data_IF_490004343732
#
_entry.id   IF_490004343732
#
_cell.length_a   1.000
_cell.length_b   1.000
_cell.length_c   1.000
_cell.angle_alpha   90.00
_cell.angle_beta   90.00
_cell.angle_gamma   90.00
#
_symmetry.space_group_name_H-M   'P 1'
#
loop_
_entity.id
_entity.type
_entity.pdbx_description
1 polymer ?
#
# COMPACT_ATOMS: atom_id res chain seq x y z
N UNK A 1 6.14 31.15 7.87
CA UNK A 1 4.97 30.01 7.66
C UNK A 1 5.62 28.72 7.96
N UNK A 2 4.51 27.96 8.80
CA UNK A 2 4.45 26.58 9.43
C UNK A 2 4.04 26.01 7.76
N UNK A 3 4.61 25.10 7.42
CA UNK A 3 4.05 24.23 6.17
C UNK A 3 3.87 22.62 6.31
N UNK A 4 4.14 22.44 7.67
CA UNK A 4 3.20 21.31 8.33
C UNK A 4 1.80 21.52 8.67
N UNK A 5 1.25 22.99 8.61
CA UNK A 5 -0.06 23.46 8.91
C UNK A 5 -1.25 23.81 7.60
N UNK A 6 0.10 23.76 6.20
CA UNK A 6 -0.91 23.84 5.46
C UNK A 6 -1.28 22.27 4.85
N UNK A 7 -2.18 22.56 4.29
CA UNK A 7 -3.15 20.98 3.87
C UNK A 7 -2.65 20.77 2.64
N UNK A 8 -2.38 19.20 2.71
CA UNK A 8 -1.36 18.55 1.78
C UNK A 8 -2.70 18.04 0.55
N UNK A 9 -1.64 17.43 -0.14
CA UNK A 9 -2.62 16.17 -1.22
C UNK A 9 -1.70 15.16 -1.37
N UNK A 10 -1.80 14.00 -1.04
CA UNK A 10 -0.44 13.08 -1.43
C UNK A 10 -1.42 12.08 -2.81
N UNK A 11 -0.29 11.99 -3.93
CA UNK A 11 -0.87 11.04 -4.89
C UNK A 11 -0.47 10.31 -5.19
N UNK A 12 0.94 10.19 -4.50
CA UNK A 12 1.95 9.03 -4.96
C UNK A 12 2.74 8.43 -3.42
N UNK A 13 1.48 7.31 -2.98
CA UNK A 13 2.13 7.29 -1.56
C UNK A 13 2.01 5.80 -1.75
N UNK A 14 2.98 4.60 -1.31
CA UNK A 14 3.25 3.38 -0.75
C UNK A 14 2.77 2.62 0.77
N UNK A 15 1.28 2.07 0.49
CA UNK A 15 0.78 1.10 1.76
C UNK A 15 2.06 0.47 1.87
N UNK A 16 2.71 -0.45 1.49
CA UNK A 16 4.07 -1.58 1.85
C UNK A 16 5.73 -1.11 1.84
N UNK A 17 5.29 0.46 2.14
CA UNK A 17 6.66 1.66 1.98
C UNK A 17 6.56 2.33 3.21
N UNK A 18 5.45 2.65 4.09
CA UNK A 18 5.40 3.69 4.95
C UNK A 18 5.15 2.40 6.33
N UNK A 19 5.46 1.56 6.47
CA UNK A 19 5.20 0.68 8.10
C UNK A 19 5.70 1.50 9.01
N UNK A 20 5.03 1.79 9.87
CA UNK A 20 5.84 1.77 11.44
C UNK A 20 7.03 0.94 11.74
N UNK A 21 8.15 0.70 12.21
CA UNK A 21 9.14 -0.49 12.78
C UNK A 21 8.55 -0.75 14.05
N UNK A 22 7.84 -0.38 14.81
CA UNK A 22 7.17 -1.21 15.94
C UNK A 22 6.11 -2.17 15.60
N UNK A 23 5.60 -1.64 14.65
CA UNK A 23 4.26 -2.03 14.01
C UNK A 23 4.84 -3.37 13.34
N UNK A 24 6.13 -3.62 12.72
CA UNK A 24 6.98 -4.28 11.67
C UNK A 24 6.57 -5.84 12.42
N UNK A 25 7.88 -5.46 13.98
CA UNK A 25 8.04 -6.16 14.88
C UNK A 25 6.70 -6.65 15.49
N UNK A 26 5.66 -6.02 16.06
CA UNK A 26 4.51 -6.94 16.39
C UNK A 26 3.64 -7.49 15.84
N UNK A 27 3.90 -7.08 14.15
CA UNK A 27 3.10 -8.31 13.18
C UNK A 27 4.01 -9.35 13.11
N UNK A 28 5.42 -9.20 13.19
CA UNK A 28 6.04 -10.30 12.98
C UNK A 28 6.58 -11.47 13.67
N UNK A 29 6.01 -10.90 14.85
CA UNK A 29 5.96 -11.90 16.41
C UNK A 29 4.56 -12.50 16.16
N UNK A 30 3.20 -11.94 15.47
CA UNK A 30 2.22 -12.40 15.60
C UNK A 30 2.07 -13.85 14.49
N UNK A 31 2.89 -13.15 13.23
CA UNK A 31 3.02 -14.38 12.47
C UNK A 31 3.87 -15.42 12.38
N UNK A 32 4.99 -15.33 13.47
CA UNK A 32 6.17 -16.07 13.88
C UNK A 32 7.50 -15.98 12.30
N UNK A 33 7.56 -14.65 11.97
CA UNK A 33 8.53 -14.08 10.74
C UNK A 33 9.52 -13.60 11.50
N UNK A 34 11.00 -14.16 10.91
CA UNK A 34 12.10 -13.84 11.07
C UNK A 34 12.13 -12.47 10.77
N UNK A 35 12.72 -11.40 11.30
CA UNK A 35 13.20 -10.10 11.21
C UNK A 35 14.90 -9.83 11.37
N UNK A 36 15.31 -8.88 10.37
CA UNK A 36 17.19 -8.48 10.67
C UNK A 36 17.23 -8.06 11.72
N UNK A 37 16.60 -7.34 12.64
CA UNK A 37 16.57 -6.76 13.85
C UNK A 37 15.22 -6.92 14.95
N UNK A 38 15.79 -6.66 16.18
CA UNK A 38 14.91 -7.18 17.22
C UNK A 38 13.99 -6.47 18.00
N UNK A 39 14.41 -4.59 17.57
CA UNK A 39 14.27 -3.51 18.18
C UNK A 39 13.48 -2.56 17.20
N UNK A 40 12.84 -1.86 17.05
CA UNK A 40 11.92 -0.65 16.03
C UNK A 40 13.55 0.18 15.97
N UNK A 41 14.31 0.69 16.53
CA UNK A 41 15.38 1.61 16.26
C UNK A 41 16.57 0.72 15.37
N UNK A 42 16.71 -0.51 15.53
CA UNK A 42 17.45 -1.43 14.70
C UNK A 42 17.09 -1.80 13.65
N UNK A 43 15.76 -1.78 13.18
CA UNK A 43 14.91 -1.97 12.08
C UNK A 43 15.03 -0.73 11.55
N UNK A 44 14.31 0.37 11.68
CA UNK A 44 14.62 1.79 11.20
C UNK A 44 15.98 1.87 10.99
N UNK A 45 17.02 1.36 11.15
CA UNK A 45 18.37 1.67 11.07
C UNK A 45 18.55 1.01 9.63
N UNK A 46 18.12 -0.65 9.75
CA UNK A 46 18.40 -1.25 8.61
C UNK A 46 17.95 -0.74 7.21
N UNK A 47 16.48 -0.24 7.48
CA UNK A 47 15.64 0.27 6.53
C UNK A 47 16.38 1.01 5.46
N UNK A 48 17.11 2.22 6.38
CA UNK A 48 18.08 3.04 6.35
C UNK A 48 19.03 2.79 5.52
N UNK A 49 20.02 2.27 6.47
CA UNK A 49 21.11 1.59 5.14
C UNK A 49 20.97 0.85 4.08
N UNK A 50 19.49 -0.10 4.13
CA UNK A 50 19.48 -0.90 2.72
C UNK A 50 18.82 0.62 1.43
N UNK A 51 18.24 1.13 1.65
CA UNK A 51 17.69 2.42 1.18
C UNK A 51 18.30 2.89 0.66
N UNK A 52 19.59 3.18 1.53
CA UNK A 52 20.81 4.14 1.14
C UNK A 52 22.04 3.15 0.23
N UNK A 53 22.14 1.58 0.36
CA UNK A 53 23.28 1.34 -0.24
C UNK A 53 23.50 1.05 -1.45
N UNK A 54 22.62 1.75 -2.38
CA UNK A 54 22.80 2.52 -3.86
C UNK A 54 22.38 0.95 -4.86
N UNK A 55 22.31 0.17 -4.15
CA UNK A 55 21.83 -1.32 -4.54
C UNK A 55 20.22 -1.50 -4.65
N UNK A 56 19.70 -1.19 -6.01
CA UNK A 56 18.01 -1.96 -6.28
C UNK A 56 17.78 -2.95 -5.38
N UNK A 57 18.99 -4.37 -5.29
CA UNK A 57 18.34 -5.20 -5.25
C UNK A 57 18.40 -5.00 -3.94
N UNK A 58 19.06 -4.36 -2.80
CA UNK A 58 19.30 -4.38 -1.66
C UNK A 58 18.07 -3.76 -1.08
N UNK A 59 17.67 -2.95 -1.94
CA UNK A 59 15.90 -1.75 -1.37
C UNK A 59 15.07 -3.14 -1.37
N UNK A 60 15.14 -3.21 -2.99
CA UNK A 60 13.80 -4.58 -2.74
C UNK A 60 13.78 -5.65 -1.73
N UNK A 61 14.46 -6.37 -1.22
CA UNK A 61 14.62 -7.14 0.34
C UNK A 61 13.81 -6.29 1.72
N UNK A 62 13.37 -4.66 1.12
CA UNK A 62 12.85 -4.16 2.46
C UNK A 62 11.57 -4.30 1.95
N UNK A 63 10.97 -5.00 0.81
CA UNK A 63 9.45 -4.86 0.74
C UNK A 63 9.43 -6.31 1.35
N UNK A 64 10.32 -7.52 0.88
CA UNK A 64 10.13 -8.93 1.39
C UNK A 64 9.45 -8.88 2.76
N UNK A 65 10.04 -7.76 3.62
CA UNK A 65 9.78 -7.77 5.08
C UNK A 65 8.47 -6.90 5.20
N UNK A 66 8.37 -6.04 4.25
CA UNK A 66 6.95 -5.06 5.02
C UNK A 66 5.60 -5.73 4.09
N UNK A 67 5.95 -6.40 3.26
CA UNK A 67 4.66 -6.91 2.26
C UNK A 67 4.75 -8.82 3.27
N UNK A 68 6.13 -9.10 3.90
CA UNK A 68 5.65 -10.43 4.82
C UNK A 68 4.98 -9.81 5.83
N UNK A 69 4.78 -9.29 6.72
CA UNK A 69 4.04 -8.70 7.75
C UNK A 69 2.35 -8.17 7.56
N UNK A 70 2.10 -8.16 6.18
CA UNK A 70 0.99 -7.93 6.10
C UNK A 70 0.08 -9.03 4.94
N UNK A 71 0.55 -9.73 5.33
CA UNK A 71 -0.12 -11.39 5.19
C UNK A 71 -1.92 -11.86 5.94
N UNK A 72 -2.09 -10.71 6.88
CA UNK A 72 -3.15 -10.58 7.53
C UNK A 72 -4.65 -10.07 7.10
N UNK A 73 -5.60 -9.86 7.51
CA UNK A 73 -6.87 -9.05 7.82
C UNK A 73 -6.38 -8.03 8.70
N UNK A 74 -6.07 -8.64 9.92
CA UNK A 74 -5.54 -7.65 11.22
C UNK A 74 -4.53 -7.07 10.78
N UNK A 75 -2.98 -7.56 10.12
CA UNK A 75 -2.19 -6.91 9.80
C UNK A 75 -1.97 -5.56 8.67
N UNK A 76 -3.12 -5.93 7.64
CA UNK A 76 -3.38 -5.12 6.53
C UNK A 76 -4.22 -3.80 7.08
N UNK A 77 -5.58 -4.26 7.83
CA UNK A 77 -6.38 -2.81 9.02
C UNK A 77 -4.73 -2.03 9.58
N UNK A 78 -4.23 -2.60 10.39
CA UNK A 78 -3.54 -1.83 11.15
C UNK A 78 -2.46 -1.29 10.29
N UNK A 79 -2.10 -1.49 9.45
CA UNK A 79 -0.79 -0.87 9.08
C UNK A 79 -1.79 0.38 7.51
N UNK A 80 -2.94 0.21 6.99
CA UNK A 80 -3.59 0.85 6.46
C UNK A 80 -4.17 2.38 7.53
N UNK A 81 -4.86 1.86 8.78
CA UNK A 81 -5.17 2.74 9.48
C UNK A 81 -4.16 3.76 10.14
N UNK A 82 -2.56 2.98 10.37
CA UNK A 82 -1.61 3.84 10.68
C UNK A 82 -0.65 4.82 9.62
N UNK A 83 -1.48 4.38 8.38
CA UNK A 83 -1.08 5.26 7.53
C UNK A 83 -1.99 6.43 7.35
N UNK A 84 -2.65 6.11 7.53
CA UNK A 84 -3.94 7.59 7.28
C UNK A 84 -3.96 8.65 8.55
N UNK A 85 -3.49 8.61 10.12
CA UNK A 85 -3.22 8.55 11.29
C UNK A 85 -1.86 9.53 10.68
N UNK A 86 -0.61 9.00 10.23
CA UNK A 86 0.72 9.52 9.58
C UNK A 86 0.19 10.56 8.76
N UNK A 87 -0.15 10.48 7.72
CA UNK A 87 -0.96 11.34 6.57
C UNK A 87 -1.76 12.63 7.25
N UNK A 88 -2.35 12.25 8.04
CA UNK A 88 -3.21 13.40 8.86
C UNK A 88 -2.24 14.28 9.93
N UNK A 89 -1.92 13.44 10.44
CA UNK A 89 -0.43 14.46 11.30
C UNK A 89 0.38 14.99 10.65
N UNK A 90 1.11 14.80 9.39
CA UNK A 90 1.55 15.92 8.63
C UNK A 90 0.80 16.66 7.87
N UNK A 91 -0.66 16.67 8.24
CA UNK A 91 -1.75 17.79 7.49
C UNK A 91 -1.96 18.00 6.22
N UNK A 92 -1.76 16.04 5.41
CA UNK A 92 -2.72 15.81 4.57
C UNK A 92 -4.19 15.21 4.45
N UNK A 93 -4.75 16.09 3.65
CA UNK A 93 -6.34 16.18 3.74
C UNK A 93 -7.22 15.12 2.60
N UNK A 94 -6.38 14.62 1.69
CA UNK A 94 -6.47 13.87 0.83
C UNK A 94 -5.37 12.92 0.63
N UNK A 95 -5.47 11.53 0.88
CA UNK A 95 -4.52 10.28 0.42
C UNK A 95 -4.70 9.39 -0.66
N UNK A 96 -3.99 9.49 -1.81
CA UNK A 96 -4.39 7.89 -2.68
C UNK A 96 -2.68 7.54 -2.41
N UNK A 97 -3.55 5.72 -1.97
CA UNK A 97 -2.50 4.90 -1.42
C UNK A 97 -2.56 3.75 -2.46
N UNK A 98 -1.30 2.99 -2.93
CA UNK A 98 -1.06 2.36 -4.01
C UNK A 98 -0.26 1.36 -3.25
N UNK A 99 -1.00 -0.04 -3.50
CA UNK A 99 -0.71 -1.11 -2.78
C UNK A 99 -1.08 -2.58 -3.67
N UNK A 100 -0.20 -3.85 -3.54
CA UNK A 100 -0.75 -4.65 -4.45
C UNK A 100 -1.24 -6.02 -4.12
N UNK A 101 -2.27 -5.99 -4.18
CA UNK A 101 -3.21 -6.89 -3.25
C UNK A 101 -2.48 -8.17 -3.45
N UNK A 102 -2.14 -8.76 -4.92
CA UNK A 102 -1.67 -9.68 -5.21
C UNK A 102 -0.09 -10.00 -4.44
N UNK A 103 0.48 -9.59 -3.77
CA UNK A 103 1.73 -9.87 -2.75
C UNK A 103 0.77 -10.31 -1.34
N UNK A 104 -0.23 -10.03 -1.74
CA UNK A 104 -0.85 -10.39 0.18
C UNK A 104 -2.02 -11.48 0.66
N UNK A 105 -1.25 -12.82 -0.51
CA UNK A 105 -2.11 -13.83 -0.43
C UNK A 105 -1.59 -15.10 0.33
N UNK A 106 -0.10 -15.06 1.01
CA UNK A 106 0.52 -16.30 1.18
C UNK A 106 -0.09 -16.88 2.18
N UNK A 107 -0.94 -16.27 2.92
CA UNK A 107 -2.16 -17.08 4.13
C UNK A 107 -2.97 -17.18 3.57
N UNK A 108 -3.73 -17.38 2.29
CA UNK A 108 -5.06 -17.56 2.17
C UNK A 108 -6.28 -16.61 2.31
N UNK A 109 -5.45 -15.61 2.02
CA UNK A 109 -7.04 -14.44 1.66
C UNK A 109 -6.99 -14.66 0.48
N UNK A 110 -8.14 -14.23 0.26
CA UNK A 110 -8.69 -13.66 -1.41
C UNK A 110 -8.29 -12.28 -1.36
N UNK A 111 -8.52 -12.35 -2.61
CA UNK A 111 -8.29 -10.84 -3.35
C UNK A 111 -9.02 -9.42 -2.61
N UNK A 112 -10.59 -9.84 -3.15
CA UNK A 112 -11.20 -8.86 -1.97
C UNK A 112 -11.23 -9.37 -1.14
N UNK A 113 -10.66 -9.85 0.10
CA UNK A 113 -10.30 -9.96 1.40
C UNK A 113 -9.90 -8.95 1.65
N UNK A 114 -8.27 -9.31 0.94
CA UNK A 114 -7.07 -8.27 1.16
C UNK A 114 -7.61 -6.71 1.19
N UNK A 115 -8.39 -6.36 -0.28
CA UNK A 115 -8.99 -4.88 -0.36
C UNK A 115 -10.04 -4.34 0.52
N UNK A 116 -10.98 -5.74 0.93
CA UNK A 116 -11.71 -5.27 1.96
C UNK A 116 -10.99 -4.75 3.58
N UNK A 117 -10.01 -5.21 3.76
CA UNK A 117 -9.08 -5.55 5.30
C UNK A 117 -8.33 -3.68 4.96
N UNK A 118 -8.09 -4.07 4.16
CA UNK A 118 -7.61 -2.03 3.90
C UNK A 118 -8.67 -1.00 4.04
N UNK A 119 -9.72 -1.53 3.04
CA UNK A 119 -10.73 -0.32 3.19
C UNK A 119 -11.07 -0.03 4.89
N UNK A 120 -10.90 -1.45 5.76
CA UNK A 120 -11.57 -1.28 6.89
C UNK A 120 -10.10 -0.06 7.48
N UNK A 121 -8.92 -0.35 7.50
CA UNK A 121 -8.28 0.08 8.38
C UNK A 121 -8.12 1.77 7.59
N UNK A 122 -8.52 2.01 6.46
CA UNK A 122 -8.27 3.38 6.03
C UNK A 122 -9.95 4.13 6.86
N UNK A 123 -11.30 3.16 6.75
CA UNK A 123 -11.81 3.74 7.30
C UNK A 123 -11.75 4.44 9.10
N UNK A 124 -11.19 3.23 9.67
CA UNK A 124 -10.91 3.18 11.14
C UNK A 124 -9.99 4.45 11.30
N UNK A 125 -9.06 4.81 10.43
CA UNK A 125 -7.84 5.98 10.51
C UNK A 125 -8.65 6.84 10.02
N UNK A 126 -9.58 7.26 9.25
CA UNK A 126 -10.72 8.49 9.03
C UNK A 126 -11.76 9.27 10.11
N UNK A 127 -12.25 8.09 11.06
CA UNK A 127 -12.94 8.22 11.56
C UNK A 127 -12.35 8.73 12.87
N UNK A 128 -11.09 8.24 13.54
CA UNK A 128 -10.51 8.52 14.65
C UNK A 128 -9.42 9.86 14.58
N UNK A 129 -8.87 10.46 12.96
CA UNK A 129 -8.61 11.80 12.84
C UNK A 129 -9.88 12.62 13.17
N UNK A 130 -11.44 12.41 12.65
CA UNK A 130 -12.11 12.95 12.63
C UNK A 130 -12.85 12.95 14.06
N UNK A 131 -13.08 11.98 14.28
CA UNK A 131 -12.96 11.88 16.57
C UNK A 131 -12.00 13.06 17.29
N UNK A 132 -10.98 13.08 16.75
CA UNK A 132 -10.21 14.47 16.97
C UNK A 132 -9.99 15.83 16.49
N UNK A 133 -11.53 15.86 15.51
CA UNK A 133 -11.27 17.04 15.10
C UNK A 133 -10.58 17.76 13.97
N UNK A 134 -10.02 16.85 13.39
CA UNK A 134 -9.46 16.44 12.11
C UNK A 134 -10.16 16.46 10.79
N UNK A 135 -9.56 16.04 9.69
CA UNK A 135 -10.18 15.99 8.38
C UNK A 135 -9.37 15.46 7.04
N UNK A 136 -9.43 14.30 6.77
CA UNK A 136 -8.71 13.64 5.77
C UNK A 136 -9.99 12.75 4.86
N UNK A 137 -9.18 12.16 3.92
CA UNK A 137 -10.08 11.41 2.97
C UNK A 137 -8.88 10.56 2.02
N UNK A 138 -9.19 9.63 1.47
CA UNK A 138 -8.39 8.71 1.14
C UNK A 138 -9.16 7.77 -0.05
N UNK A 139 -7.98 7.22 -0.77
CA UNK A 139 -8.73 6.40 -2.09
C UNK A 139 -7.65 5.12 -2.12
N UNK A 140 -7.70 4.25 -2.62
CA UNK A 140 -6.79 3.34 -2.70
C UNK A 140 -6.32 3.21 -4.22
N UNK A 141 -5.20 2.93 -4.86
CA UNK A 141 -5.07 2.08 -5.93
C UNK A 141 -4.59 0.79 -6.05
N UNK A 142 -5.28 0.00 -6.65
CA UNK A 142 -4.70 -1.26 -6.62
C UNK A 142 -3.96 -1.71 -7.75
N UNK A 143 -2.76 -2.38 -7.38
CA UNK A 143 -1.52 -2.17 -7.97
C UNK A 143 -1.70 -3.77 -8.87
N UNK A 144 -1.07 -3.93 -9.97
CA UNK A 144 -1.02 -5.54 -10.59
C UNK A 144 0.89 -4.99 -10.92
N UNK A 145 1.39 -6.06 -10.57
CA UNK A 145 2.65 -6.58 -10.69
C UNK A 145 3.07 -6.83 -11.99
N UNK A 146 4.04 -5.85 -12.48
CA UNK A 146 4.37 -5.70 -14.11
C UNK A 146 4.88 -7.28 -14.33
N UNK A 147 5.63 -7.82 -13.60
CA UNK A 147 6.36 -9.29 -13.79
C UNK A 147 5.63 -10.12 -13.61
N UNK A 148 3.95 -10.39 -13.04
CA UNK A 148 2.95 -10.93 -13.00
C UNK A 148 1.81 -11.04 -14.25
N UNK A 149 1.23 -12.04 -14.50
CA UNK A 149 0.12 -12.00 -15.13
C UNK A 149 -1.03 -12.30 -14.81
N UNK A 150 -1.68 -11.32 -14.26
CA UNK A 150 -2.69 -11.14 -13.30
C UNK A 150 -3.19 -9.51 -13.63
N UNK A 151 -2.73 -8.85 -14.87
CA UNK A 151 -3.13 -7.52 -14.94
C UNK A 151 -4.89 -7.55 -14.98
N UNK A 152 -5.40 -8.52 -15.65
CA UNK A 152 -6.97 -8.16 -15.69
C UNK A 152 -8.12 -8.49 -14.82
N UNK A 153 -7.27 -9.23 -13.94
CA UNK A 153 -7.84 -9.70 -12.80
C UNK A 153 -7.58 -8.97 -11.83
N UNK A 154 -6.96 -7.87 -11.34
CA UNK A 154 -6.46 -6.99 -10.43
C UNK A 154 -7.14 -5.72 -11.03
N UNK A 155 -7.58 -5.27 -12.44
CA UNK A 155 -8.08 -4.78 -13.04
C UNK A 155 -9.54 -4.84 -12.92
N UNK A 156 -10.03 -6.06 -13.03
CA UNK A 156 -11.18 -6.68 -12.35
C UNK A 156 -12.09 -6.15 -10.81
N UNK A 157 -11.17 -6.56 -10.07
CA UNK A 157 -10.88 -5.91 -8.75
C UNK A 157 -11.10 -4.75 -8.77
N UNK A 158 -10.46 -4.11 -9.07
CA UNK A 158 -10.19 -2.54 -8.95
C UNK A 158 -11.85 -2.08 -9.19
N UNK A 159 -12.52 -2.48 -10.71
CA UNK A 159 -13.86 -1.75 -10.73
C UNK A 159 -14.53 -2.62 -10.54
N UNK A 160 -14.90 -3.60 -9.37
CA UNK A 160 -15.68 -4.77 -8.79
C UNK A 160 -15.33 -3.77 -7.38
N UNK A 161 -14.54 -3.19 -6.76
CA UNK A 161 -14.35 -2.17 -5.65
C UNK A 161 -14.77 -0.67 -5.62
N UNK A 162 -14.77 -0.44 -7.04
CA UNK A 162 -15.03 1.23 -7.30
C UNK A 162 -16.38 1.96 -6.46
N UNK A 163 -16.96 1.08 -5.59
CA UNK A 163 -17.48 2.03 -4.38
C UNK A 163 -17.30 1.59 -3.40
N UNK A 164 -16.20 0.93 -2.93
CA UNK A 164 -15.67 0.69 -1.95
C UNK A 164 -14.19 1.25 -1.78
N UNK A 165 -13.94 2.33 -1.83
CA UNK A 165 -13.20 3.39 -1.49
C UNK A 165 -11.75 3.02 -2.55
N UNK A 166 -11.55 1.90 -3.92
CA UNK A 166 -10.87 1.74 -5.24
C UNK A 166 -11.24 2.89 -5.85
N UNK A 167 -10.34 3.71 -5.91
CA UNK A 167 -10.21 5.09 -6.85
C UNK A 167 -9.41 4.95 -7.92
N UNK A 168 -8.72 4.03 -8.23
CA UNK A 168 -7.93 4.04 -9.62
C UNK A 168 -7.11 2.79 -9.83
N UNK A 169 -6.88 2.02 -10.55
CA UNK A 169 -5.58 1.03 -10.85
C UNK A 169 -4.30 1.45 -11.60
N UNK A 170 -3.19 0.77 -11.50
CA UNK A 170 -1.59 0.90 -11.69
C UNK A 170 -0.99 -0.37 -11.41
N UNK A 171 0.35 -0.32 -12.37
CA UNK A 171 1.14 -1.14 -12.36
C UNK A 171 2.43 -0.65 -11.78
N UNK A 172 3.61 -1.42 -10.96
CA UNK A 172 4.38 -1.05 -10.53
C UNK A 172 5.31 -2.66 -10.35
N UNK A 173 6.53 -2.29 -10.29
CA UNK A 173 7.49 -3.46 -10.27
C UNK A 173 8.64 -3.11 -11.30
N UNK A 174 9.41 -3.70 -11.38
CA UNK A 174 10.81 -3.71 -12.48
C UNK A 174 9.89 -3.15 -14.08
N UNK A 175 10.30 -1.93 -14.56
CA UNK A 175 9.81 -1.64 -16.14
C UNK A 175 10.68 -3.00 -16.89
N UNK A 176 11.92 -2.94 -16.85
CA UNK A 176 12.94 -3.18 -17.61
C UNK A 176 12.85 -4.53 -18.11
N UNK A 177 12.24 -5.20 -18.96
CA UNK A 177 11.70 -6.35 -19.68
C UNK A 177 9.97 -6.69 -19.35
N UNK A 178 9.97 -5.65 -18.69
CA UNK A 178 7.97 -5.86 -18.33
C UNK A 178 7.37 -4.27 -18.68
N UNK A 179 6.94 -4.28 -19.99
CA UNK A 179 6.80 -3.01 -20.33
C UNK A 179 5.20 -3.00 -19.87
N UNK A 180 4.14 -1.75 -20.19
CA UNK A 180 3.07 -1.37 -19.36
C UNK A 180 2.52 -2.49 -20.60
N UNK A 181 2.41 -2.51 -22.04
CA UNK A 181 1.86 -2.89 -23.08
C UNK A 181 1.71 -4.63 -22.80
N UNK A 182 2.40 -5.30 -21.98
CA UNK A 182 2.03 -6.53 -21.58
C UNK A 182 0.64 -6.67 -20.46
N UNK A 183 0.60 -5.93 -19.73
CA UNK A 183 -0.82 -5.72 -19.41
C UNK A 183 -1.92 -5.01 -20.05
N UNK A 184 -2.25 -4.93 -21.54
CA UNK A 184 -2.94 -4.62 -22.58
C UNK A 184 -4.51 -4.79 -22.32
N UNK A 185 -4.29 -5.80 -22.31
CA UNK A 185 -5.79 -6.48 -21.90
C UNK A 185 -6.44 -6.02 -20.32
N UNK A 186 -5.64 -5.42 -19.38
CA UNK A 186 -6.25 -4.61 -18.27
C UNK A 186 -6.85 -3.09 -18.43
N UNK A 187 -6.10 -2.97 -19.73
CA UNK A 187 -5.93 -1.30 -19.74
C UNK A 187 -7.46 -1.12 -20.86
N UNK A 188 -7.13 -1.99 -21.75
CA UNK A 188 -8.34 -2.05 -22.64
C UNK A 188 -10.10 -1.53 -21.75
N UNK A 189 -9.67 -2.81 -20.77
CA UNK A 189 -10.94 -3.44 -19.83
C UNK A 189 -11.02 -1.85 -18.67
N UNK A 190 -10.45 -1.25 -18.28
CA UNK A 190 -10.21 -0.31 -17.36
C UNK A 190 -11.00 0.71 -18.30
N UNK A 191 -10.35 0.89 -19.73
CA UNK A 191 -10.86 2.26 -20.64
C UNK A 191 -12.17 2.15 -21.03
N UNK A 192 -12.45 0.98 -21.45
CA UNK A 192 -14.39 0.28 -21.64
C UNK A 192 -15.11 0.55 -20.04
N UNK A 193 -14.58 0.60 -18.87
CA UNK A 193 -15.27 0.91 -17.97
C UNK A 193 -15.07 2.49 -17.27
N UNK A 194 -14.20 3.24 -17.89
CA UNK A 194 -14.14 4.94 -17.96
C UNK A 194 -13.50 4.83 -16.31
N UNK A 195 -12.46 3.36 -16.06
CA UNK A 195 -11.92 3.50 -14.38
C UNK A 195 -10.09 4.51 -14.64
N UNK A 196 -10.34 5.12 -13.33
CA UNK A 196 -8.69 5.98 -13.41
C UNK A 196 -7.43 4.66 -13.57
N UNK A 197 -6.67 5.15 -14.11
CA UNK A 197 -5.59 4.50 -14.19
C UNK A 197 -3.88 5.27 -14.00
N UNK A 198 -3.43 4.89 -13.46
CA UNK A 198 -1.96 5.30 -13.56
C UNK A 198 -0.96 4.33 -14.26
N UNK A 199 0.45 4.61 -14.23
CA UNK A 199 1.33 3.67 -14.56
C UNK A 199 2.78 4.13 -14.09
N UNK A 200 3.39 3.62 -13.23
CA UNK A 200 4.60 3.87 -12.84
C UNK A 200 6.03 2.50 -12.99
#
# INVERSE_FOLDING_TARGET
MNIRKLPKISLHDHLDGGLRPQTIIELAEEIGMELPANNAAELNQWFLESANSGSLVEYLKTFDITTGVMQTKHGLTRVAKEFVLDLAADGVIYGEIRWAPEQHLARGLSLDEVVEAVQDGLEQGIDEVEAAGGYIRTGQLVTAMRHNNRGLEIAELAVRHRDNGVVGFDIAGAEAGFPASNHKEAFDYLAAQMFPTTVH
#
